data_IF_679046207614
#
_entry.id   IF_679046207614
#
_cell.length_a   1.000
_cell.length_b   1.000
_cell.length_c   1.000
_cell.angle_alpha   90.00
_cell.angle_beta   90.00
_cell.angle_gamma   90.00
#
_symmetry.space_group_name_H-M   'P 1'
#
loop_
_entity.id
_entity.type
_entity.pdbx_description
1 polymer ?
#
# COMPACT_ATOMS: atom_id res chain seq x y z
N UNK A 1 4.37 -12.36 34.37
CA UNK A 1 3.32 -11.67 33.22
C UNK A 1 3.24 -10.37 32.46
N UNK A 2 4.35 -10.39 30.95
CA UNK A 2 4.55 -9.11 30.92
C UNK A 2 3.14 -9.39 29.24
N UNK A 3 2.02 -8.16 29.89
CA UNK A 3 1.09 -8.05 28.79
C UNK A 3 1.51 -6.55 28.51
N UNK A 4 1.81 -6.68 26.98
CA UNK A 4 2.42 -5.37 26.25
C UNK A 4 1.61 -5.87 24.66
N UNK A 5 1.02 -6.84 24.19
CA UNK A 5 1.33 -7.13 22.63
C UNK A 5 -0.16 -6.85 21.75
N UNK A 6 -1.46 -6.88 22.04
CA UNK A 6 -2.23 -6.71 22.42
C UNK A 6 -2.28 -5.45 20.64
N UNK A 7 -1.85 -4.57 20.91
CA UNK A 7 -1.91 -3.47 19.79
C UNK A 7 -1.10 -3.02 19.09
N UNK A 8 0.27 -4.09 19.08
CA UNK A 8 1.40 -3.89 17.27
C UNK A 8 0.73 -4.95 16.29
N UNK A 9 -0.10 -6.08 16.66
CA UNK A 9 -0.40 -7.32 16.19
C UNK A 9 -1.72 -6.51 14.64
N UNK A 10 -2.63 -5.41 15.29
CA UNK A 10 -3.77 -5.82 14.24
C UNK A 10 -2.73 -4.72 13.30
N UNK A 11 -2.38 -3.98 13.22
CA UNK A 11 -1.90 -3.01 12.35
C UNK A 11 -1.10 -4.12 11.08
N UNK A 12 0.09 -5.02 11.74
CA UNK A 12 0.43 -5.74 10.97
C UNK A 12 -0.33 -6.80 10.06
N UNK A 13 -1.11 -7.02 10.99
CA UNK A 13 -2.10 -8.35 9.60
C UNK A 13 -2.93 -7.86 9.09
N UNK A 14 -3.58 -6.46 9.54
CA UNK A 14 -3.70 -5.33 8.49
C UNK A 14 -2.99 -5.29 7.14
N UNK A 15 -1.55 -5.01 7.17
CA UNK A 15 -0.83 -4.70 6.34
C UNK A 15 -0.52 -6.18 5.88
N UNK A 16 -0.12 -7.32 6.48
CA UNK A 16 -0.50 -8.94 5.53
C UNK A 16 -1.26 -9.21 4.70
N UNK A 17 -2.40 -9.32 4.90
CA UNK A 17 -3.58 -9.28 4.35
C UNK A 17 -4.17 -8.22 3.12
N UNK A 18 -3.47 -7.22 3.36
CA UNK A 18 -3.44 -6.56 2.45
C UNK A 18 -2.57 -6.63 1.23
N UNK A 19 -1.24 -7.15 1.50
CA UNK A 19 -0.14 -7.84 1.09
C UNK A 19 -0.37 -8.66 0.41
N UNK A 20 -1.06 -9.88 0.72
CA UNK A 20 -1.40 -10.75 -0.08
C UNK A 20 -2.87 -10.46 -1.06
N UNK A 21 -3.28 -9.60 -0.84
CA UNK A 21 -4.65 -9.21 -1.71
C UNK A 21 -4.06 -8.79 -2.79
N UNK A 22 -2.88 -7.81 -3.23
CA UNK A 22 -2.33 -7.53 -3.54
C UNK A 22 -1.17 -8.36 -4.21
N UNK A 23 -0.81 -8.94 -3.93
CA UNK A 23 0.22 -10.38 -4.44
C UNK A 23 -1.05 -11.47 -5.39
N UNK A 24 -2.11 -11.51 -4.96
CA UNK A 24 -3.52 -12.02 -5.57
C UNK A 24 -4.27 -11.41 -6.52
N UNK A 25 -4.06 -9.78 -6.80
CA UNK A 25 -4.27 -9.51 -7.24
C UNK A 25 -6.00 -9.23 -7.25
N UNK A 26 -6.72 -9.41 -5.91
CA UNK A 26 -7.82 -9.53 -5.78
C UNK A 26 -8.47 -7.75 -5.67
N UNK A 27 -8.61 -6.69 -6.96
CA UNK A 27 -9.11 -5.67 -6.28
C UNK A 27 -10.22 -5.73 -5.57
N UNK A 28 -11.12 -6.35 -5.88
CA UNK A 28 -12.28 -6.36 -5.72
C UNK A 28 -12.73 -6.76 -4.18
N UNK A 29 -12.09 -7.78 -2.86
CA UNK A 29 -11.34 -7.81 -1.76
C UNK A 29 -10.88 -6.57 -1.16
N UNK A 30 -10.10 -6.03 -1.69
CA UNK A 30 -9.36 -4.56 -1.38
C UNK A 30 -10.17 -3.79 -1.36
N UNK A 31 -11.26 -3.15 -2.11
CA UNK A 31 -12.56 -2.53 -2.38
C UNK A 31 -13.05 -2.74 -1.27
N UNK A 32 -13.59 -3.85 -0.91
CA UNK A 32 -14.97 -4.03 0.37
C UNK A 32 -14.09 -3.69 1.59
N UNK A 33 -12.83 -3.85 1.53
CA UNK A 33 -11.80 -4.11 2.59
C UNK A 33 -11.38 -2.41 3.34
N UNK A 34 -10.57 -2.11 2.07
CA UNK A 34 -10.16 -0.20 2.51
C UNK A 34 -11.77 0.57 2.83
N UNK A 35 -12.67 0.04 2.18
CA UNK A 35 -13.84 1.25 2.00
C UNK A 35 -14.74 0.90 3.47
N UNK A 36 -14.62 -0.19 4.13
CA UNK A 36 -15.30 -0.68 5.44
C UNK A 36 -14.51 -0.82 6.22
N UNK A 37 -14.12 0.16 7.30
CA UNK A 37 -13.91 0.04 8.61
C UNK A 37 -12.18 0.58 9.23
N UNK A 38 -11.87 1.05 9.81
CA UNK A 38 -10.25 1.58 10.93
C UNK A 38 -9.63 2.58 9.89
N UNK A 39 -10.15 3.95 9.98
CA UNK A 39 -9.30 4.90 8.99
C UNK A 39 -7.58 4.71 9.53
N UNK A 40 -7.52 4.19 10.29
CA UNK A 40 -6.14 3.93 11.37
C UNK A 40 -5.02 3.69 10.48
N UNK A 41 -4.62 3.64 9.32
CA UNK A 41 -3.43 3.09 8.11
C UNK A 41 -2.42 4.04 8.34
N UNK A 42 -1.39 3.37 9.20
CA UNK A 42 0.24 3.67 9.18
C UNK A 42 0.35 4.75 7.71
N UNK A 43 0.55 5.64 7.80
CA UNK A 43 1.07 6.88 5.96
C UNK A 43 2.25 6.08 5.35
N UNK A 44 3.58 4.68 6.36
CA UNK A 44 4.10 4.61 5.82
C UNK A 44 3.44 2.85 5.18
N UNK A 45 2.87 2.16 5.86
CA UNK A 45 2.49 1.08 5.29
C UNK A 45 1.57 1.05 4.03
N UNK A 46 1.15 2.23 3.53
CA UNK A 46 -0.04 2.49 2.73
C UNK A 46 1.07 2.92 1.45
N UNK A 47 1.99 3.48 1.84
CA UNK A 47 3.26 4.09 1.46
C UNK A 47 3.94 2.76 0.61
N UNK A 48 4.47 1.79 0.82
CA UNK A 48 4.93 0.64 1.29
C UNK A 48 3.91 -0.42 0.32
N UNK A 49 2.91 -0.66 0.46
CA UNK A 49 1.72 -1.16 -0.25
C UNK A 49 1.59 -0.48 -1.95
N UNK A 50 1.47 0.60 -1.70
CA UNK A 50 1.31 1.49 -3.05
C UNK A 50 2.62 1.30 -4.14
N UNK A 51 4.08 0.97 -3.03
CA UNK A 51 5.45 0.89 -4.25
C UNK A 51 5.10 -0.42 -4.86
N UNK A 52 4.78 -1.58 -3.90
CA UNK A 52 4.65 -2.68 -4.93
C UNK A 52 3.55 -2.69 -5.44
N UNK A 53 2.09 -1.76 -5.83
CA UNK A 53 1.08 -2.17 -6.82
C UNK A 53 1.63 -1.23 -7.34
N UNK A 54 2.39 0.01 -8.07
CA UNK A 54 3.64 0.34 -8.84
C UNK A 54 4.38 -0.60 -9.94
N UNK A 55 5.00 -1.03 -8.75
CA UNK A 55 6.31 -2.18 -9.34
C UNK A 55 5.37 -3.19 -10.49
N UNK A 56 4.26 -3.64 -9.79
CA UNK A 56 3.26 -4.38 -10.35
C UNK A 56 2.81 -4.06 -11.36
N UNK A 57 2.40 -2.90 -11.81
CA UNK A 57 1.71 -2.54 -12.45
C UNK A 57 -0.03 -2.44 -12.21
N UNK A 58 -0.46 -2.58 -11.27
CA UNK A 58 -1.43 -2.97 -11.10
C UNK A 58 -2.44 -1.71 -10.75
N UNK A 59 -2.88 -1.21 -11.67
CA UNK A 59 -3.54 0.46 -11.65
C UNK A 59 -5.04 0.13 -11.59
N UNK A 60 -5.42 -0.70 -10.64
CA UNK A 60 -6.79 -0.73 -10.23
C UNK A 60 -6.26 -0.41 -8.75
N UNK A 61 -5.45 -0.69 -8.18
CA UNK A 61 -5.13 -0.70 -7.02
C UNK A 61 -4.94 0.64 -6.70
N UNK A 62 -3.79 1.24 -8.07
CA UNK A 62 -3.22 2.71 -7.81
C UNK A 62 -4.48 3.54 -7.42
N UNK A 63 -5.42 3.43 -8.46
CA UNK A 63 -6.70 4.25 -8.36
C UNK A 63 -7.24 4.39 -6.98
N UNK A 64 -7.34 3.29 -6.39
CA UNK A 64 -8.35 2.68 -5.21
C UNK A 64 -7.54 3.84 -4.22
N UNK A 65 -5.97 3.94 -4.35
CA UNK A 65 -5.24 4.42 -3.25
C UNK A 65 -5.50 6.20 -3.34
N UNK A 66 -5.13 6.32 -4.46
CA UNK A 66 -5.70 7.86 -4.87
C UNK A 66 -7.12 8.21 -4.45
N UNK A 67 -8.33 7.31 -5.39
CA UNK A 67 -9.59 7.57 -4.43
C UNK A 67 -9.87 7.70 -2.92
N UNK A 68 -9.00 7.32 -1.77
CA UNK A 68 -8.88 7.21 -0.35
C UNK A 68 -8.36 8.04 -0.14
N UNK A 69 -8.13 9.63 -0.76
CA UNK A 69 -6.98 10.67 0.16
C UNK A 69 -5.12 10.04 0.00
N UNK A 70 -4.54 9.01 -0.76
CA UNK A 70 -3.55 9.13 -1.12
C UNK A 70 -2.91 10.09 -2.04
N UNK A 71 -1.90 11.91 -1.59
CA UNK A 71 -1.46 12.16 -2.36
C UNK A 71 -0.43 11.69 -2.86
N UNK A 72 -0.39 11.88 -3.96
CA UNK A 72 1.31 11.51 -4.58
C UNK A 72 1.90 12.74 -4.43
N UNK A 73 1.77 13.80 -4.09
CA UNK A 73 2.51 14.64 -3.85
C UNK A 73 3.56 14.47 -2.40
N UNK A 74 2.98 13.79 -1.20
CA UNK A 74 3.95 12.99 -0.06
C UNK A 74 4.22 12.03 -0.69
N UNK A 75 4.23 10.91 -1.78
CA UNK A 75 4.67 9.96 -2.15
C UNK A 75 6.02 10.31 -2.85
N UNK A 76 5.94 11.48 -3.63
CA UNK A 76 6.98 11.69 -4.61
C UNK A 76 7.80 13.15 -4.08
N UNK A 77 7.70 13.35 -2.78
CA UNK A 77 8.30 14.31 -2.68
C UNK A 77 9.78 14.02 -2.15
N UNK A 78 10.13 12.71 -2.12
CA UNK A 78 11.44 12.03 -2.55
C UNK A 78 11.72 12.08 -3.83
N UNK A 79 12.73 12.98 -3.68
CA UNK A 79 12.82 12.72 -5.65
C UNK A 79 13.75 11.29 -5.87
N UNK A 80 14.83 10.44 -5.07
CA UNK A 80 15.00 8.98 -5.44
C UNK A 80 14.13 8.47 -5.33
N UNK A 81 12.83 8.52 -4.74
CA UNK A 81 11.93 7.55 -4.82
C UNK A 81 11.45 7.60 -6.10
N UNK A 82 10.65 8.40 -7.35
CA UNK A 82 10.78 8.90 -8.42
C UNK A 82 12.04 8.24 -9.56
N UNK A 83 13.13 8.33 -8.69
CA UNK A 83 14.35 7.87 -10.06
C UNK A 83 14.51 6.47 -10.14
N UNK A 84 14.30 5.56 -8.53
CA UNK A 84 13.90 4.46 -8.75
C UNK A 84 12.59 3.96 -9.28
N UNK A 85 11.65 4.57 -9.37
CA UNK A 85 10.28 4.03 -10.21
C UNK A 85 11.19 4.01 -11.42
N UNK A 86 11.24 4.99 -11.91
CA UNK A 86 11.84 5.00 -13.13
C UNK A 86 13.41 4.33 -14.04
N UNK A 87 13.71 3.50 -12.84
CA UNK A 87 14.84 2.83 -13.23
C UNK A 87 14.11 1.83 -13.46
N UNK A 88 13.46 1.19 -12.21
CA UNK A 88 13.00 0.56 -12.38
C UNK A 88 11.78 -0.31 -13.67
N UNK A 89 11.40 0.49 -14.05
CA UNK A 89 10.40 0.91 -15.80
C UNK A 89 11.05 0.55 -16.67
N UNK A 90 12.53 0.87 -16.54
CA UNK A 90 13.69 0.95 -17.45
C UNK A 90 14.34 -0.36 -17.71
N UNK A 91 14.30 -1.40 -16.55
CA UNK A 91 14.85 -2.73 -16.35
C UNK A 91 13.56 -3.94 -16.88
N UNK A 92 12.43 -3.38 -17.31
CA UNK A 92 11.77 -4.01 -18.06
C UNK A 92 11.67 -4.26 -19.56
N UNK A 93 12.45 -3.41 -19.97
CA UNK A 93 12.35 -3.57 -21.67
C UNK A 93 13.61 -4.70 -22.05
#
# INVERSE_FOLDING_TARGET
ASCSDSSKTNNQRKYEEFRLVLEWNRVDIVKKKIMTNDRDWDIKSLKDLFEIALNRNQTEFVKLFLDHDFSLTDLFRNHDKFLLLYQNSMQQV
#
